data_IF_517855701697
#
_entry.id   IF_517855701697
#
_cell.length_a   1.000
_cell.length_b   1.000
_cell.length_c   1.000
_cell.angle_alpha   90.00
_cell.angle_beta   90.00
_cell.angle_gamma   90.00
#
_symmetry.space_group_name_H-M   'P 1'
#
loop_
_entity.id
_entity.type
_entity.pdbx_description
1 polymer ?
#
# COMPACT_ATOMS: atom_id res chain seq x y z
N UNK A 1 62.63 22.76 24.21
CA UNK A 1 61.51 23.52 24.53
C UNK A 1 60.71 23.04 23.67
N UNK A 2 60.78 23.62 22.35
CA UNK A 2 60.43 23.49 20.93
C UNK A 2 59.69 22.28 20.76
N UNK A 3 60.86 21.18 20.52
CA UNK A 3 60.89 19.94 20.00
C UNK A 3 60.07 18.98 21.13
N UNK A 4 59.92 19.25 22.19
CA UNK A 4 59.16 18.47 23.07
C UNK A 4 57.58 18.64 23.39
N UNK A 5 57.23 20.49 22.70
CA UNK A 5 56.27 20.53 22.63
C UNK A 5 55.57 20.14 21.21
N UNK A 6 56.46 20.51 20.20
CA UNK A 6 56.11 20.03 18.85
C UNK A 6 56.01 17.52 18.80
N UNK A 7 56.94 17.30 19.34
CA UNK A 7 56.44 15.95 19.79
C UNK A 7 55.10 15.63 20.41
N UNK A 8 54.91 16.10 21.74
CA UNK A 8 53.56 15.81 22.24
C UNK A 8 52.68 16.42 21.69
N UNK A 9 52.44 17.14 20.71
CA UNK A 9 51.32 17.60 19.68
C UNK A 9 51.22 16.68 18.35
N UNK A 10 52.14 16.23 18.08
CA UNK A 10 52.33 14.96 17.17
C UNK A 10 51.63 13.39 17.41
N UNK A 11 52.39 13.26 18.82
CA UNK A 11 51.67 12.23 19.95
C UNK A 11 49.90 12.35 19.85
N UNK A 12 49.49 13.75 20.31
CA UNK A 12 48.13 14.28 20.46
C UNK A 12 47.35 13.89 19.28
N UNK A 13 47.51 14.45 18.09
CA UNK A 13 47.42 14.34 16.88
C UNK A 13 46.83 13.25 16.53
N UNK A 14 48.18 11.99 16.23
CA UNK A 14 48.06 10.52 16.13
C UNK A 14 46.79 9.85 17.06
N UNK A 15 46.86 10.22 18.45
CA UNK A 15 45.66 9.53 19.52
C UNK A 15 44.13 10.18 18.75
N UNK A 16 44.28 11.61 18.40
CA UNK A 16 43.00 11.26 17.80
C UNK A 16 42.27 11.26 16.51
N UNK A 17 43.32 11.02 15.81
CA UNK A 17 43.24 10.22 14.65
C UNK A 17 42.64 8.52 14.71
N UNK A 18 43.78 8.10 15.78
CA UNK A 18 43.21 6.54 16.25
C UNK A 18 42.01 6.51 17.08
N UNK A 19 41.29 7.46 17.81
CA UNK A 19 40.62 7.67 18.50
C UNK A 19 39.32 7.71 17.76
N UNK A 20 39.25 8.84 16.67
CA UNK A 20 38.15 8.61 15.56
C UNK A 20 37.79 7.61 14.61
N UNK A 21 39.03 7.08 14.05
CA UNK A 21 39.14 5.85 13.25
C UNK A 21 38.23 4.91 13.85
N UNK A 22 38.65 4.52 14.93
CA UNK A 22 38.25 3.45 15.85
C UNK A 22 36.39 3.63 16.32
N UNK A 23 36.13 5.40 16.40
CA UNK A 23 34.56 5.18 17.02
C UNK A 23 34.30 6.14 15.52
N UNK A 24 33.12 5.70 15.00
CA UNK A 24 32.82 6.95 13.80
C UNK A 24 31.76 7.28 14.29
N UNK A 25 32.34 8.74 15.22
CA UNK A 25 31.05 9.60 15.11
C UNK A 25 30.71 10.19 14.30
N UNK A 26 29.65 10.85 14.22
CA UNK A 26 28.88 11.85 13.72
C UNK A 26 27.91 13.15 14.08
N UNK A 27 28.04 13.90 13.92
CA UNK A 27 27.00 15.02 14.11
C UNK A 27 26.21 15.93 13.11
N UNK A 28 24.61 16.31 13.50
CA UNK A 28 23.54 16.97 12.52
C UNK A 28 23.39 18.45 13.13
N UNK A 29 24.08 19.38 12.84
CA UNK A 29 24.12 20.84 13.61
C UNK A 29 22.27 21.71 13.33
N UNK A 30 21.51 20.91 12.28
CA UNK A 30 20.07 21.28 12.39
C UNK A 30 19.16 21.00 13.59
N UNK A 31 19.67 19.80 14.18
CA UNK A 31 18.96 18.91 15.64
C UNK A 31 19.77 18.68 16.45
N UNK A 32 21.20 19.61 16.72
CA UNK A 32 22.47 19.83 17.73
C UNK A 32 22.54 17.54 18.13
N UNK A 33 22.02 16.59 17.57
CA UNK A 33 22.25 15.53 17.48
C UNK A 33 23.65 14.72 17.23
N UNK A 34 23.95 13.83 17.75
CA UNK A 34 25.10 13.04 17.66
C UNK A 34 24.76 11.58 17.41
N UNK A 35 25.64 11.07 16.20
CA UNK A 35 25.18 9.92 16.41
C UNK A 35 26.59 9.02 15.89
N UNK A 36 26.47 7.19 16.37
CA UNK A 36 27.65 6.68 15.83
C UNK A 36 27.42 5.81 14.83
N UNK A 37 27.90 5.01 14.15
CA UNK A 37 27.63 4.19 13.39
C UNK A 37 29.15 3.02 13.84
N UNK A 38 28.23 1.61 13.26
CA UNK A 38 29.14 0.59 13.76
C UNK A 38 29.85 -0.27 12.79
N UNK A 39 29.58 0.24 11.68
CA UNK A 39 29.95 -0.79 10.69
C UNK A 39 28.75 -1.31 9.86
N UNK A 40 27.65 -1.29 10.47
CA UNK A 40 26.43 -1.82 10.27
C UNK A 40 24.97 -0.90 10.59
N UNK A 41 25.28 0.05 10.96
CA UNK A 41 23.22 0.98 11.92
C UNK A 41 24.35 1.83 11.99
N UNK A 42 23.29 2.74 11.67
CA UNK A 42 24.07 4.47 12.18
C UNK A 42 23.09 4.52 13.81
N UNK A 43 22.98 4.97 14.83
CA UNK A 43 22.63 4.99 16.07
C UNK A 43 22.55 6.49 16.79
N UNK A 44 21.35 7.19 17.17
CA UNK A 44 21.81 8.43 18.13
C UNK A 44 22.44 7.59 18.90
N UNK A 45 23.14 9.00 19.72
CA UNK A 45 24.06 8.48 21.02
C UNK A 45 24.17 10.34 21.57
N UNK A 46 24.67 10.18 22.72
CA UNK A 46 24.67 10.82 23.63
C UNK A 46 26.04 11.96 23.38
N UNK A 47 25.69 13.06 23.64
CA UNK A 47 27.26 13.81 24.01
C UNK A 47 27.63 13.00 25.19
N UNK A 48 27.10 13.06 26.90
CA UNK A 48 27.63 12.44 27.80
C UNK A 48 28.33 11.28 27.38
N UNK A 49 27.85 10.81 26.49
CA UNK A 49 28.54 9.00 26.47
C UNK A 49 29.81 9.34 25.56
N UNK A 50 29.84 9.94 24.62
CA UNK A 50 30.96 10.21 24.16
C UNK A 50 32.23 10.91 24.98
N UNK A 51 31.63 11.86 25.31
CA UNK A 51 32.57 12.00 26.17
C UNK A 51 33.10 11.48 27.45
N UNK A 52 32.44 10.46 27.92
CA UNK A 52 33.10 9.49 28.83
C UNK A 52 33.83 8.64 27.99
N UNK A 53 33.26 8.41 27.21
CA UNK A 53 34.27 7.23 25.92
C UNK A 53 35.73 7.78 25.81
N UNK A 54 35.48 9.30 25.28
CA UNK A 54 36.93 10.12 25.31
C UNK A 54 37.69 10.25 26.19
N UNK A 55 36.93 10.71 27.39
CA UNK A 55 37.84 10.88 28.85
C UNK A 55 38.38 9.42 29.18
N UNK A 56 38.30 8.64 29.38
CA UNK A 56 38.46 7.28 29.36
C UNK A 56 39.54 6.59 28.82
N UNK A 57 39.49 6.47 27.34
CA UNK A 57 40.19 6.59 26.70
C UNK A 57 41.78 7.43 26.44
N UNK A 58 41.28 8.78 26.88
CA UNK A 58 42.54 9.53 27.11
C UNK A 58 43.58 9.26 28.59
N UNK A 59 42.65 8.86 29.26
CA UNK A 59 43.48 8.61 30.93
C UNK A 59 43.98 6.96 30.70
N UNK A 60 44.00 6.02 29.75
CA UNK A 60 44.76 5.08 29.63
C UNK A 60 46.12 5.35 29.20
N UNK A 61 46.32 6.89 28.04
CA UNK A 61 47.32 7.14 27.79
C UNK A 61 48.04 8.03 28.70
N UNK A 62 48.78 7.61 29.46
CA UNK A 62 49.85 8.49 30.63
C UNK A 62 50.47 9.55 29.98
N UNK A 63 50.98 9.47 28.85
CA UNK A 63 51.49 10.73 28.10
C UNK A 63 50.62 12.18 28.17
N UNK A 64 49.19 11.76 27.54
CA UNK A 64 48.52 12.53 27.02
C UNK A 64 47.68 12.96 28.35
N UNK A 65 47.81 12.71 29.50
CA UNK A 65 47.17 13.22 31.09
C UNK A 65 47.28 14.56 31.18
N UNK A 66 48.17 15.54 30.88
CA UNK A 66 48.52 17.02 30.72
C UNK A 66 47.65 17.43 29.89
N UNK A 67 47.33 16.88 28.97
CA UNK A 67 46.62 17.66 28.02
C UNK A 67 45.30 17.36 27.60
N UNK A 68 44.47 16.08 28.52
CA UNK A 68 42.97 16.01 28.80
C UNK A 68 42.43 16.59 28.07
N UNK A 69 42.24 18.12 28.64
CA UNK A 69 40.78 18.35 28.76
C UNK A 69 41.42 19.33 26.87
N UNK A 70 42.33 19.74 26.45
CA UNK A 70 42.62 19.82 25.24
C UNK A 70 42.57 19.25 24.04
N UNK A 71 42.84 17.76 24.13
CA UNK A 71 42.51 16.81 23.68
C UNK A 71 41.35 16.23 23.44
N UNK A 72 40.12 16.62 24.44
CA UNK A 72 39.00 16.23 24.42
C UNK A 72 38.08 17.10 23.87
N UNK A 73 38.85 18.62 23.71
CA UNK A 73 37.77 19.89 22.86
C UNK A 73 38.39 19.47 21.57
N UNK A 74 39.17 19.27 21.10
CA UNK A 74 39.99 19.07 19.76
C UNK A 74 38.95 17.55 19.09
N UNK A 75 39.10 16.65 20.21
CA UNK A 75 38.21 15.42 19.71
C UNK A 75 36.54 16.21 19.38
N UNK A 76 35.94 16.67 20.07
CA UNK A 76 34.31 16.73 20.10
C UNK A 76 34.42 18.28 19.02
N UNK A 77 34.97 18.71 18.76
CA UNK A 77 35.26 19.49 17.46
C UNK A 77 35.15 18.95 16.74
N UNK A 78 36.43 18.22 15.78
CA UNK A 78 36.22 17.01 14.99
C UNK A 78 34.77 16.45 14.37
N UNK A 79 34.09 15.80 15.62
CA UNK A 79 32.98 14.92 15.74
C UNK A 79 32.06 16.06 15.38
N UNK A 80 32.03 17.58 15.89
CA UNK A 80 30.82 18.20 15.54
C UNK A 80 31.47 18.82 13.72
N UNK A 81 32.76 18.43 13.28
CA UNK A 81 32.90 18.75 11.98
C UNK A 81 32.54 17.84 11.02
N UNK A 82 31.94 16.41 11.58
CA UNK A 82 32.05 15.15 10.53
C UNK A 82 30.06 14.86 10.44
N UNK A 83 29.95 15.36 9.28
CA UNK A 83 28.59 15.51 9.23
C UNK A 83 27.75 13.98 8.72
N UNK A 84 27.19 13.65 9.12
CA UNK A 84 26.09 12.20 8.91
C UNK A 84 25.96 12.43 7.47
N UNK A 85 25.35 13.09 7.07
CA UNK A 85 24.83 13.31 5.72
C UNK A 85 25.65 13.35 4.47
N UNK A 86 27.01 13.52 5.07
CA UNK A 86 27.76 13.10 4.00
C UNK A 86 28.69 11.83 3.96
N UNK A 87 28.18 10.93 4.73
CA UNK A 87 28.74 9.92 5.28
C UNK A 87 28.75 9.18 3.50
N UNK A 88 29.86 8.13 3.79
CA UNK A 88 29.86 7.15 3.16
C UNK A 88 29.54 5.61 3.59
N UNK A 89 28.38 5.28 3.70
CA UNK A 89 27.83 3.57 4.30
C UNK A 89 28.76 2.66 3.99
N UNK A 90 28.94 1.86 4.84
CA UNK A 90 29.60 0.48 4.31
C UNK A 90 28.46 -0.45 3.27
N UNK A 91 29.00 -1.48 2.57
CA UNK A 91 28.79 -2.07 1.31
C UNK A 91 27.70 -3.24 2.12
N UNK A 92 27.87 -3.58 3.10
CA UNK A 92 26.93 -4.18 4.56
C UNK A 92 25.61 -3.35 4.31
N UNK A 93 25.98 -2.21 5.35
CA UNK A 93 24.43 -0.85 5.48
C UNK A 93 23.37 -0.68 4.31
N UNK A 94 24.45 -0.60 3.40
CA UNK A 94 23.55 -0.43 1.81
C UNK A 94 22.93 -1.76 1.32
N UNK A 95 23.69 -3.02 0.96
CA UNK A 95 22.74 -4.34 1.02
C UNK A 95 22.06 -4.37 2.09
N UNK A 96 21.83 -4.64 3.00
CA UNK A 96 21.01 -4.37 4.46
C UNK A 96 19.53 -3.38 3.68
N UNK A 97 19.64 -2.27 3.29
CA UNK A 97 18.68 -1.47 3.48
C UNK A 97 18.31 -1.89 2.22
N UNK A 98 18.72 -2.31 0.98
CA UNK A 98 18.32 -2.66 -0.22
C UNK A 98 17.73 -3.91 -0.55
N UNK A 99 18.01 -5.12 0.76
CA UNK A 99 17.23 -5.71 0.75
C UNK A 99 16.00 -5.96 1.70
N UNK A 100 15.87 -4.84 2.37
CA UNK A 100 14.81 -5.11 3.45
C UNK A 100 13.96 -3.91 2.82
N UNK A 101 14.09 -3.18 1.81
CA UNK A 101 13.20 -2.20 1.03
C UNK A 101 12.47 -3.18 -0.51
N UNK A 102 13.63 -3.74 -1.36
CA UNK A 102 13.31 -4.54 -2.11
C UNK A 102 12.33 -5.64 -1.88
N UNK A 103 11.40 -5.96 -2.90
CA UNK A 103 10.42 -7.22 -2.62
C UNK A 103 9.49 -6.44 -1.90
N UNK A 104 9.51 -5.79 -0.66
CA UNK A 104 8.61 -5.88 0.58
C UNK A 104 7.51 -4.63 0.29
N UNK A 105 8.65 -3.20 -0.70
CA UNK A 105 8.20 -1.84 -0.95
C UNK A 105 7.79 -1.56 -1.81
N UNK A 106 9.45 -1.90 -2.82
CA UNK A 106 9.60 -1.88 -4.13
C UNK A 106 9.90 -3.22 -5.09
N UNK A 107 8.94 -3.16 -5.87
CA UNK A 107 8.98 -4.40 -7.02
C UNK A 107 10.74 -5.18 -7.50
N UNK A 108 11.47 -3.87 -7.35
CA UNK A 108 12.92 -4.67 -7.27
C UNK A 108 13.91 -3.82 -7.14
N UNK A 109 15.15 -3.88 -7.32
CA UNK A 109 16.38 -3.29 -7.02
C UNK A 109 16.51 -1.80 -7.71
N UNK A 110 16.27 -2.03 -8.99
CA UNK A 110 16.25 -0.76 -9.64
C UNK A 110 15.37 0.49 -9.04
N UNK A 111 14.31 0.06 -9.29
CA UNK A 111 13.18 0.59 -8.41
C UNK A 111 13.44 1.03 -7.04
N UNK A 112 13.81 0.13 -5.86
CA UNK A 112 14.50 0.55 -4.93
C UNK A 112 15.36 1.98 -4.74
N UNK A 113 16.48 1.80 -5.36
CA UNK A 113 17.99 2.90 -6.10
C UNK A 113 17.23 3.81 -6.27
N UNK A 114 16.26 3.99 -7.21
CA UNK A 114 15.59 5.40 -7.33
C UNK A 114 14.91 6.08 -6.33
N UNK A 115 13.76 5.19 -6.05
CA UNK A 115 13.17 6.01 -4.51
C UNK A 115 14.74 6.49 -3.67
N UNK A 116 15.65 5.74 -3.02
CA UNK A 116 16.42 6.20 -2.76
C UNK A 116 17.46 7.34 -2.90
N UNK A 117 17.47 7.60 -4.51
CA UNK A 117 18.08 8.96 -5.16
C UNK A 117 17.14 9.78 -4.91
N UNK A 118 15.62 9.99 -5.15
CA UNK A 118 14.64 10.63 -4.65
C UNK A 118 14.84 11.37 -3.10
N UNK A 119 14.79 10.19 -2.32
CA UNK A 119 14.83 10.66 -0.78
C UNK A 119 16.13 11.82 -0.68
N UNK A 120 17.18 11.16 -1.34
CA UNK A 120 18.52 11.85 -1.10
C UNK A 120 18.62 13.18 -1.83
N UNK A 121 17.94 13.66 -2.33
CA UNK A 121 17.28 14.76 -3.47
C UNK A 121 17.02 15.75 -2.85
N UNK A 122 15.42 15.20 -2.04
CA UNK A 122 14.78 16.33 -1.08
C UNK A 122 15.55 16.17 0.21
N UNK A 123 16.28 15.26 0.76
CA UNK A 123 17.29 15.89 1.50
C UNK A 123 18.40 16.63 1.75
N UNK A 124 18.93 16.66 0.39
CA UNK A 124 20.03 17.36 0.02
C UNK A 124 19.60 18.64 -0.97
N UNK A 125 17.92 18.60 -1.08
CA UNK A 125 17.25 19.88 -1.41
C UNK A 125 18.07 20.39 -3.36
N UNK A 126 18.06 19.22 -3.78
CA UNK A 126 18.90 19.41 -5.10
C UNK A 126 18.17 19.20 -6.37
N UNK A 127 16.53 19.14 -6.19
CA UNK A 127 15.74 18.85 -7.05
C UNK A 127 14.24 19.43 -6.53
N UNK A 128 13.93 20.96 -6.52
CA UNK A 128 12.71 21.32 -6.17
C UNK A 128 11.70 21.18 -7.26
N UNK A 129 11.44 21.45 -8.68
CA UNK A 129 10.73 21.35 -9.80
C UNK A 129 10.19 19.81 -9.99
N UNK A 130 10.98 18.82 -9.70
CA UNK A 130 10.70 17.79 -10.07
C UNK A 130 9.30 17.01 -9.38
N UNK A 131 8.27 16.52 -10.03
CA UNK A 131 6.91 15.60 -9.04
C UNK A 131 7.40 14.65 -9.26
N UNK A 132 7.32 13.59 -8.02
CA UNK A 132 7.34 12.02 -8.13
C UNK A 132 6.36 11.83 -7.40
N UNK A 133 5.64 11.22 -8.34
CA UNK A 133 4.03 10.95 -8.04
C UNK A 133 4.54 8.88 -7.32
N UNK A 134 3.67 8.94 -6.36
CA UNK A 134 3.64 7.76 -5.46
C UNK A 134 2.44 7.17 -5.01
N UNK A 135 1.96 6.13 -5.44
CA UNK A 135 0.48 5.93 -4.88
C UNK A 135 0.10 6.27 -3.68
N UNK A 136 -1.26 6.34 -2.93
CA UNK A 136 -1.44 6.88 -2.01
C UNK A 136 -1.17 5.69 -0.81
N UNK A 137 -1.56 4.33 -1.16
CA UNK A 137 -0.96 3.69 -0.57
C UNK A 137 0.49 3.48 0.68
N UNK A 138 1.06 4.45 -0.12
CA UNK A 138 2.87 4.58 0.53
C UNK A 138 2.68 5.69 1.44
N UNK A 139 1.53 6.23 1.97
CA UNK A 139 1.08 7.80 2.27
C UNK A 139 1.76 7.51 3.59
N UNK A 140 1.35 6.50 4.55
CA UNK A 140 2.20 6.01 6.13
C UNK A 140 3.48 6.01 5.79
N UNK A 141 4.05 4.99 4.83
CA UNK A 141 5.42 4.99 4.64
C UNK A 141 6.44 5.93 4.82
N UNK A 142 6.06 7.07 3.77
CA UNK A 142 6.29 8.47 3.60
C UNK A 142 6.37 9.28 4.85
N UNK A 143 4.97 9.18 4.99
CA UNK A 143 5.04 9.70 6.53
C UNK A 143 6.04 9.49 7.33
N UNK A 144 6.54 8.28 8.12
CA UNK A 144 7.16 7.61 9.02
C UNK A 144 8.13 7.94 8.45
N UNK A 145 8.98 8.17 7.00
CA UNK A 145 10.06 8.57 7.32
C UNK A 145 10.65 9.83 6.85
N UNK A 146 9.50 11.03 6.47
CA UNK A 146 9.54 12.38 6.09
C UNK A 146 9.66 12.45 8.19
N UNK A 147 8.64 11.87 9.36
CA UNK A 147 9.14 12.39 10.00
C UNK A 147 10.29 11.93 10.99
N UNK A 148 11.15 10.65 10.64
CA UNK A 148 12.47 10.30 10.83
C UNK A 148 13.18 11.79 10.41
N UNK A 149 13.29 11.97 9.78
CA UNK A 149 14.31 12.92 8.31
C UNK A 149 14.31 13.81 9.41
N UNK A 150 12.90 14.25 9.77
CA UNK A 150 12.79 16.12 10.13
C UNK A 150 13.27 16.10 11.61
N UNK A 151 13.49 14.91 12.54
CA UNK A 151 13.52 14.92 13.57
C UNK A 151 14.88 14.59 14.30
N UNK A 152 15.64 14.03 12.72
CA UNK A 152 17.06 13.91 13.64
C UNK A 152 17.94 14.60 12.30
N UNK A 153 17.81 14.91 10.97
CA UNK A 153 18.41 15.37 10.41
C UNK A 153 17.67 16.92 9.71
N UNK A 154 16.40 17.61 10.21
CA UNK A 154 15.70 18.71 9.99
C UNK A 154 15.54 18.78 9.03
N UNK A 155 15.56 17.80 7.87
CA UNK A 155 15.12 18.11 6.42
C UNK A 155 13.48 17.04 6.22
N UNK A 156 12.98 17.53 5.73
CA UNK A 156 12.03 16.42 4.83
C UNK A 156 12.34 16.02 3.95
N UNK A 157 11.79 15.04 3.70
CA UNK A 157 11.89 13.92 2.97
C UNK A 157 10.78 14.06 1.17
N UNK A 158 9.89 14.42 1.73
CA UNK A 158 8.38 14.58 1.06
C UNK A 158 7.95 15.64 0.07
N UNK A 159 8.77 16.40 -0.06
CA UNK A 159 8.90 17.67 -0.71
C UNK A 159 8.53 17.61 -2.41
N UNK A 160 8.80 16.58 -2.76
CA UNK A 160 9.43 16.41 -4.30
C UNK A 160 7.75 15.23 -4.76
N UNK A 161 7.34 14.57 -3.31
CA UNK A 161 6.43 13.62 -3.39
C UNK A 161 5.13 14.15 -3.32
N UNK A 162 4.22 13.68 -4.62
CA UNK A 162 2.94 13.49 -4.67
C UNK A 162 1.84 12.75 -4.19
N UNK A 163 0.63 12.27 -4.15
CA UNK A 163 -0.17 11.04 -4.33
C UNK A 163 -1.19 11.31 -5.41
N UNK A 164 -1.24 12.66 -5.84
CA UNK A 164 -2.15 13.35 -6.64
C UNK A 164 -1.48 14.32 -8.19
N UNK A 165 -2.07 14.19 -9.31
CA UNK A 165 -1.72 15.14 -10.39
C UNK A 165 -2.26 16.21 -9.97
N UNK A 166 -1.81 17.90 -9.96
CA UNK A 166 -2.28 19.03 -9.75
C UNK A 166 -2.17 19.93 -11.26
N UNK A 167 -2.04 19.13 -12.07
CA UNK A 167 -1.50 20.36 -13.58
C UNK A 167 -0.04 20.71 -13.59
N UNK A 168 0.56 19.68 -13.26
CA UNK A 168 2.15 20.25 -13.13
C UNK A 168 2.07 19.47 -14.90
N UNK A 169 3.92 20.06 -15.00
CA UNK A 169 4.07 19.99 -16.58
C UNK A 169 4.77 18.65 -16.11
N UNK A 170 4.18 17.81 -17.50
CA UNK A 170 4.58 16.55 -17.51
C UNK A 170 6.34 16.54 -17.82
N UNK A 171 6.90 17.46 -18.25
CA UNK A 171 8.15 17.59 -18.59
C UNK A 171 9.16 16.98 -16.99
N UNK A 172 8.47 17.38 -15.98
CA UNK A 172 8.89 17.17 -14.68
C UNK A 172 8.16 16.01 -13.48
N UNK A 173 7.57 15.36 -13.96
CA UNK A 173 6.57 14.48 -13.44
C UNK A 173 7.40 13.13 -13.86
N UNK A 174 7.51 12.39 -12.54
CA UNK A 174 7.86 11.03 -12.26
C UNK A 174 7.55 10.19 -11.74
N UNK A 175 7.33 8.71 -12.07
CA UNK A 175 6.11 8.10 -10.98
C UNK A 175 7.43 6.96 -10.81
N UNK A 176 7.50 6.48 -9.66
CA UNK A 176 7.63 5.91 -8.27
C UNK A 176 6.77 4.57 -8.46
N UNK A 177 6.95 3.80 -8.96
CA UNK A 177 6.33 2.00 -8.49
C UNK A 177 6.65 1.87 -7.26
N UNK A 178 5.29 1.05 -6.69
CA UNK A 178 5.34 0.39 -5.35
C UNK A 178 4.81 -1.05 -5.34
N UNK A 179 4.79 -1.90 -4.52
CA UNK A 179 3.68 -2.37 -4.11
C UNK A 179 2.89 -2.60 -3.07
N UNK A 180 1.98 -2.93 -3.78
CA UNK A 180 0.56 -2.72 -3.22
C UNK A 180 0.08 -3.05 -1.85
N UNK A 181 1.15 -4.26 -1.60
CA UNK A 181 1.49 -4.65 0.12
C UNK A 181 1.55 -3.39 0.93
N UNK A 182 2.67 -2.51 0.37
CA UNK A 182 3.16 -1.36 1.38
C UNK A 182 1.60 -0.74 2.10
N UNK A 183 0.63 -0.85 1.45
CA UNK A 183 -0.93 -0.56 2.41
C UNK A 183 -0.88 -0.99 3.97
N UNK A 184 -0.39 -2.02 4.27
CA UNK A 184 -0.27 -2.30 5.59
C UNK A 184 0.85 -2.27 6.25
N UNK A 185 0.70 -1.36 6.86
CA UNK A 185 2.04 -0.77 7.44
C UNK A 185 2.71 -2.04 8.73
N UNK A 186 1.64 -3.18 8.95
CA UNK A 186 3.23 -3.94 9.48
C UNK A 186 4.26 -4.66 8.77
N UNK A 187 3.96 -5.11 7.25
CA UNK A 187 4.72 -5.34 6.27
C UNK A 187 6.04 -4.54 6.19
N UNK A 188 6.42 -2.93 6.64
CA UNK A 188 7.21 -1.95 6.57
C UNK A 188 7.80 -1.31 8.06
N UNK A 189 6.93 -1.47 8.96
CA UNK A 189 6.70 -0.49 9.71
C UNK A 189 8.08 -1.07 11.07
N UNK A 190 8.25 -2.64 11.28
CA UNK A 190 9.23 -2.99 12.15
C UNK A 190 10.39 -3.03 11.38
N UNK A 191 10.86 -2.84 10.24
CA UNK A 191 12.02 -2.77 9.25
C UNK A 191 12.77 -0.96 9.57
N UNK A 192 11.21 -0.36 9.09
CA UNK A 192 12.14 0.98 9.08
C UNK A 192 11.94 1.54 10.88
N UNK A 193 11.68 0.83 12.04
CA UNK A 193 11.85 0.89 13.31
C UNK A 193 13.26 0.75 13.57
N UNK A 194 13.84 -0.31 13.37
CA UNK A 194 15.37 -0.35 13.17
C UNK A 194 16.06 0.34 12.55
N UNK A 195 15.86 0.42 11.11
CA UNK A 195 16.77 1.17 10.17
C UNK A 195 16.61 2.23 9.53
N UNK A 196 15.49 3.06 9.80
CA UNK A 196 15.73 4.37 9.04
C UNK A 196 16.22 5.16 8.95
N UNK A 197 17.50 5.36 9.90
CA UNK A 197 18.66 6.02 9.71
C UNK A 197 19.48 5.72 8.86
N UNK A 198 19.64 4.23 8.47
CA UNK A 198 20.38 3.80 7.85
C UNK A 198 20.14 4.09 6.22
N UNK A 199 18.43 3.95 6.46
CA UNK A 199 17.85 4.15 5.05
C UNK A 199 18.10 5.74 4.42
N UNK A 200 17.82 6.62 5.03
CA UNK A 200 18.09 8.37 5.16
C UNK A 200 19.76 8.28 4.77
N UNK A 201 20.80 7.60 5.44
CA UNK A 201 22.25 7.84 4.87
C UNK A 201 22.63 6.92 3.58
N UNK A 202 22.03 6.44 3.41
CA UNK A 202 22.32 5.36 2.09
C UNK A 202 21.71 6.56 0.97
N UNK A 203 20.28 6.44 1.47
CA UNK A 203 19.29 7.62 0.51
C UNK A 203 20.71 9.16 -0.14
N UNK A 204 21.20 9.53 0.99
CA UNK A 204 22.08 10.48 0.98
C UNK A 204 23.75 10.37 -0.22
N UNK A 205 23.85 9.22 0.32
CA UNK A 205 24.89 8.47 -0.23
C UNK A 205 24.56 8.28 -1.82
N UNK A 206 23.45 7.62 -2.24
CA UNK A 206 23.04 7.19 -3.34
C UNK A 206 22.40 8.81 -4.18
N UNK A 207 22.27 9.81 -3.76
CA UNK A 207 21.72 11.08 -4.55
C UNK A 207 23.11 11.79 -4.91
N UNK A 208 24.30 11.66 -3.58
CA UNK A 208 25.55 12.51 -3.69
C UNK A 208 26.21 11.27 -5.12
N UNK A 209 26.10 10.35 -4.87
CA UNK A 209 27.45 9.06 -5.99
C UNK A 209 26.61 8.83 -7.18
N UNK A 210 25.30 9.70 -7.54
CA UNK A 210 24.52 9.06 -9.01
C UNK A 210 24.50 10.89 -9.49
N UNK A 211 24.78 11.54 -8.12
CA UNK A 211 24.37 13.46 -8.97
C UNK A 211 22.81 13.46 -8.41
N UNK A 212 21.85 12.88 -8.98
CA UNK A 212 20.61 12.99 -8.73
C UNK A 212 19.76 11.46 -9.32
N UNK A 213 18.75 11.61 -8.97
CA UNK A 213 17.53 10.67 -9.42
C UNK A 213 17.50 10.63 -10.56
N UNK A 214 17.19 11.96 -11.55
CA UNK A 214 17.33 11.65 -12.74
C UNK A 214 18.73 11.06 -13.49
N UNK A 215 19.39 11.73 -13.20
CA UNK A 215 20.49 11.28 -13.69
C UNK A 215 21.01 9.40 -12.79
N UNK A 216 20.32 9.11 -12.14
CA UNK A 216 20.59 7.85 -12.18
C UNK A 216 19.60 6.98 -13.03
N UNK A 217 18.51 7.72 -13.17
CA UNK A 217 17.89 6.64 -14.30
C UNK A 217 18.05 6.58 -16.37
N UNK A 218 18.78 7.96 -16.07
CA UNK A 218 19.39 8.23 -17.61
C UNK A 218 20.53 7.80 -17.68
N UNK A 219 21.50 7.26 -16.08
CA UNK A 219 22.91 7.25 -16.97
C UNK A 219 23.30 5.41 -16.19
N UNK A 220 22.42 5.46 -15.09
CA UNK A 220 22.59 4.25 -14.50
C UNK A 220 22.03 3.10 -14.28
N UNK A 221 20.65 3.37 -14.89
CA UNK A 221 19.48 2.49 -14.86
C UNK A 221 19.63 2.13 -16.47
N UNK A 222 20.49 0.78 -16.61
CA UNK A 222 20.45 -0.14 -17.90
C UNK A 222 18.80 -1.14 -18.46
N UNK A 223 17.46 -1.27 -17.20
CA UNK A 223 16.16 -1.96 -17.55
C UNK A 223 15.47 -0.90 -18.39
N UNK A 224 15.70 -0.51 -19.69
CA UNK A 224 15.16 -0.16 -20.79
C UNK A 224 13.04 0.16 -19.77
N UNK A 225 12.65 -0.75 -19.54
CA UNK A 225 10.86 -0.91 -19.09
C UNK A 225 10.86 -0.33 -17.94
N UNK A 226 11.91 -0.65 -16.76
CA UNK A 226 12.00 0.77 -15.77
C UNK A 226 11.86 2.26 -15.87
N UNK A 227 12.53 2.47 -16.56
CA UNK A 227 13.47 3.79 -17.39
C UNK A 227 12.06 4.38 -17.86
N UNK A 228 11.28 3.23 -19.24
CA UNK A 228 10.22 3.97 -19.63
C UNK A 228 9.21 4.32 -18.33
N UNK A 229 8.93 2.96 -17.48
CA UNK A 229 7.62 3.43 -16.44
C UNK A 229 7.95 4.38 -15.77
N UNK A 230 8.97 4.84 -15.27
CA UNK A 230 9.48 6.49 -14.31
C UNK A 230 8.77 7.38 -15.13
N UNK A 231 9.85 7.29 -16.33
CA UNK A 231 9.27 8.23 -17.40
C UNK A 231 8.36 8.34 -18.31
N UNK A 232 7.23 7.64 -17.93
CA UNK A 232 5.79 7.43 -18.75
C UNK A 232 5.28 8.46 -18.88
N UNK A 233 5.21 9.77 -17.87
CA UNK A 233 4.22 10.40 -18.23
C UNK A 233 4.78 11.87 -18.93
N UNK A 234 5.91 12.02 -18.52
CA UNK A 234 7.44 13.06 -19.35
C UNK A 234 7.41 12.45 -20.91
N UNK A 235 7.37 11.09 -21.22
CA UNK A 235 7.34 11.23 -22.63
C UNK A 235 5.89 10.71 -23.10
N UNK A 236 4.90 11.28 -22.39
CA UNK A 236 3.63 11.45 -23.44
C UNK A 236 2.52 12.83 -23.32
N UNK A 237 2.04 12.79 -24.59
CA UNK A 237 1.04 13.85 -24.16
C UNK A 237 -0.36 13.49 -23.82
N UNK A 238 -1.10 13.87 -23.31
CA UNK A 238 -2.83 13.91 -23.17
C UNK A 238 -3.17 13.15 -24.42
N UNK A 239 -3.16 13.60 -25.72
CA UNK A 239 -3.64 13.33 -26.77
C UNK A 239 -2.92 11.75 -26.97
N UNK A 240 -2.11 11.84 -27.24
CA UNK A 240 -1.35 10.16 -27.21
C UNK A 240 -1.26 9.00 -26.45
N UNK A 241 -1.45 9.89 -24.84
CA UNK A 241 -2.37 8.84 -23.71
C UNK A 241 -3.62 8.03 -24.04
N UNK A 242 -4.69 9.16 -24.68
CA UNK A 242 -5.96 9.13 -24.90
C UNK A 242 -5.98 7.94 -26.01
N UNK A 243 -4.89 8.02 -27.38
CA UNK A 243 -4.94 7.03 -28.56
C UNK A 243 -4.38 6.00 -28.00
N UNK A 244 -3.52 5.65 -27.05
CA UNK A 244 -3.38 4.40 -26.64
C UNK A 244 -4.48 3.94 -25.95
N UNK A 245 -5.12 4.69 -25.34
CA UNK A 245 -6.61 4.02 -24.25
C UNK A 245 -7.41 3.19 -25.10
N UNK A 246 -7.30 3.75 -26.55
CA UNK A 246 -8.54 3.77 -27.39
C UNK A 246 -7.96 2.70 -28.15
N UNK A 247 -6.61 2.28 -28.75
CA UNK A 247 -5.88 1.36 -29.10
C UNK A 247 -6.27 -0.27 -28.32
N UNK A 248 -5.61 0.05 -27.04
CA UNK A 248 -6.14 -1.30 -25.83
C UNK A 248 -6.93 -1.44 -25.59
N UNK A 249 -7.85 -0.60 -25.43
CA UNK A 249 -9.16 -1.17 -24.52
C UNK A 249 -10.39 -0.80 -25.45
N UNK A 250 -10.54 -0.53 -26.80
CA UNK A 250 -11.34 0.12 -27.39
C UNK A 250 -12.15 -0.78 -28.64
N UNK A 251 -12.38 -1.69 -29.04
CA UNK A 251 -12.65 -2.49 -30.10
C UNK A 251 -14.02 -1.69 -31.13
N UNK A 252 -13.76 -1.48 -32.22
CA UNK A 252 -14.80 -1.02 -33.06
C UNK A 252 -15.03 -2.31 -33.79
N UNK A 253 -16.61 -2.06 -33.48
CA UNK A 253 -17.32 -2.93 -34.20
C UNK A 253 -18.44 -2.50 -35.65
N UNK A 254 -17.89 -3.75 -36.61
CA UNK A 254 -18.51 -3.39 -37.83
C UNK A 254 -20.26 -3.74 -38.15
N UNK A 255 -20.64 -2.88 -38.62
CA UNK A 255 -22.62 -2.95 -38.32
C UNK A 255 -22.42 -4.29 -39.06
N UNK A 256 -22.77 -5.12 -38.87
CA UNK A 256 -23.57 -6.22 -39.98
C UNK A 256 -25.10 -6.07 -39.08
N UNK A 257 -25.68 -6.66 -40.53
CA UNK A 257 -27.32 -5.72 -40.74
C UNK A 257 -27.88 -7.03 -39.57
N UNK A 258 -28.27 -6.79 -38.46
CA UNK A 258 -29.86 -7.64 -37.67
C UNK A 258 -28.62 -7.88 -36.62
N UNK A 259 -27.16 -7.16 -36.39
CA UNK A 259 -26.63 -7.23 -34.83
C UNK A 259 -27.15 -6.54 -33.77
N UNK A 260 -27.13 -6.79 -32.44
CA UNK A 260 -27.37 -5.93 -31.35
C UNK A 260 -26.23 -4.82 -31.20
N UNK A 261 -26.59 -3.51 -31.42
CA UNK A 261 -25.97 -2.02 -31.72
C UNK A 261 -25.24 -2.15 -30.42
N UNK A 262 -23.64 -2.45 -30.35
CA UNK A 262 -22.80 -2.03 -29.39
C UNK A 262 -22.80 -0.85 -28.75
N UNK A 263 -22.67 -0.43 -27.82
CA UNK A 263 -22.41 0.77 -26.73
C UNK A 263 -22.34 1.28 -25.79
N UNK A 264 -21.04 2.02 -25.28
CA UNK A 264 -20.35 2.09 -24.20
C UNK A 264 -20.70 3.47 -23.73
N UNK A 265 -21.66 3.53 -22.54
CA UNK A 265 -21.95 5.37 -22.21
C UNK A 265 -20.88 5.96 -21.80
N UNK A 266 -21.07 6.83 -21.18
CA UNK A 266 -19.56 8.09 -20.65
C UNK A 266 -19.17 7.48 -19.25
N UNK A 267 -20.07 7.05 -18.25
CA UNK A 267 -19.94 6.62 -17.09
C UNK A 267 -18.73 4.95 -17.39
N UNK A 268 -19.25 4.22 -18.40
CA UNK A 268 -17.94 3.09 -18.29
C UNK A 268 -17.20 3.84 -19.37
N UNK A 269 -16.79 4.53 -20.49
CA UNK A 269 -15.73 4.81 -20.64
C UNK A 269 -14.65 5.51 -19.78
N UNK A 270 -15.14 6.30 -18.70
CA UNK A 270 -14.56 6.87 -17.31
C UNK A 270 -13.78 6.06 -16.63
N UNK A 271 -15.30 4.48 -16.74
CA UNK A 271 -14.36 3.45 -15.58
C UNK A 271 -13.24 2.63 -16.59
N UNK A 272 -13.27 2.28 -17.74
CA UNK A 272 -12.48 2.00 -18.22
C UNK A 272 -11.08 2.48 -18.52
N UNK A 273 -11.40 4.11 -18.26
CA UNK A 273 -10.16 4.97 -18.11
C UNK A 273 -9.42 4.66 -16.96
N UNK A 274 -10.28 4.36 -15.68
CA UNK A 274 -9.92 4.42 -14.93
C UNK A 274 -8.87 2.76 -14.29
N UNK A 275 -9.64 1.82 -15.33
CA UNK A 275 -8.56 0.36 -15.12
C UNK A 275 -7.31 0.53 -15.71
N UNK A 276 -7.52 1.66 -17.14
CA UNK A 276 -6.14 1.61 -17.92
C UNK A 276 -5.43 2.35 -17.35
N UNK A 277 -5.26 3.55 -16.54
CA UNK A 277 -4.78 4.08 -15.44
C UNK A 277 -3.70 3.22 -14.19
N UNK A 278 -4.63 2.40 -13.73
CA UNK A 278 -4.55 1.59 -12.35
C UNK A 278 -3.09 1.03 -13.16
N UNK A 279 -3.49 -0.43 -14.40
CA UNK A 279 -3.10 -1.00 -15.31
C UNK A 279 -1.07 -0.44 -15.53
N UNK A 280 -1.29 0.75 -15.87
CA UNK A 280 0.24 1.61 -16.06
C UNK A 280 0.41 2.53 -14.67
N UNK A 281 -0.18 1.95 -13.62
CA UNK A 281 -0.09 2.21 -12.48
C UNK A 281 0.32 4.08 -12.48
N UNK A 282 -0.41 4.72 -13.44
CA UNK A 282 -0.57 6.06 -13.55
C UNK A 282 -1.40 6.80 -12.73
N UNK A 283 -1.50 8.31 -12.25
CA UNK A 283 -2.36 9.03 -11.67
C UNK A 283 -3.30 9.59 -12.62
N UNK A 284 -4.78 10.05 -12.40
CA UNK A 284 -5.34 10.67 -13.23
C UNK A 284 -4.64 12.10 -13.35
N UNK A 285 -3.78 11.80 -15.23
CA UNK A 285 -2.84 13.54 -15.95
C UNK A 285 -3.89 13.80 -16.39
N UNK A 286 -4.99 13.73 -16.75
CA UNK A 286 -6.10 14.53 -17.80
C UNK A 286 -7.37 14.63 -16.74
N UNK A 287 -7.55 16.31 -16.60
CA UNK A 287 -8.56 16.04 -15.92
C UNK A 287 -10.31 15.62 -16.67
N UNK A 288 -11.41 15.50 -16.20
CA UNK A 288 -12.47 14.76 -16.56
C UNK A 288 -13.17 15.00 -17.79
N UNK A 289 -13.19 16.49 -17.31
CA UNK A 289 -13.50 17.48 -18.37
C UNK A 289 -12.71 17.55 -19.61
N UNK A 290 -11.42 17.68 -20.13
CA UNK A 290 -10.58 17.35 -21.03
C UNK A 290 -10.31 16.08 -21.51
N UNK A 291 -10.47 15.06 -20.67
CA UNK A 291 -10.74 13.69 -20.77
C UNK A 291 -11.81 13.58 -22.25
N UNK A 292 -13.07 13.97 -21.50
CA UNK A 292 -14.35 13.75 -22.44
C UNK A 292 -13.76 14.38 -23.91
N UNK A 293 -13.76 15.60 -23.71
CA UNK A 293 -13.10 16.37 -25.02
C UNK A 293 -12.33 16.08 -26.31
N UNK A 294 -11.38 15.36 -25.31
CA UNK A 294 -10.42 14.26 -26.23
C UNK A 294 -11.13 13.18 -27.13
N UNK A 295 -12.09 12.48 -25.77
CA UNK A 295 -12.40 11.27 -26.12
C UNK A 295 -13.23 11.30 -27.45
N UNK A 296 -14.40 12.57 -26.98
CA UNK A 296 -15.31 12.85 -28.40
C UNK A 296 -15.09 13.31 -29.49
N UNK A 297 -13.42 14.23 -29.59
CA UNK A 297 -13.21 14.26 -30.70
C UNK A 297 -12.35 13.04 -31.59
N UNK A 298 -11.83 12.42 -30.39
CA UNK A 298 -10.93 11.29 -31.15
C UNK A 298 -12.14 10.20 -32.11
N UNK A 299 -13.23 10.05 -31.18
CA UNK A 299 -14.49 8.80 -31.47
C UNK A 299 -15.59 9.92 -31.82
N UNK A 300 -15.39 10.65 -32.67
CA UNK A 300 -16.66 11.65 -33.37
C UNK A 300 -17.73 10.89 -33.56
N UNK A 301 -17.12 10.15 -34.62
CA UNK A 301 -18.43 9.01 -35.84
C UNK A 301 -18.94 8.21 -34.55
N UNK A 302 -18.47 7.97 -33.69
CA UNK A 302 -18.82 6.99 -32.59
C UNK A 302 -20.25 7.72 -31.87
N UNK A 303 -19.90 8.75 -31.77
CA UNK A 303 -20.43 9.84 -30.20
C UNK A 303 -22.13 10.24 -30.40
N UNK A 304 -23.12 9.81 -30.11
CA UNK A 304 -24.16 10.39 -30.04
C UNK A 304 -24.41 11.39 -28.41
N UNK A 305 -24.66 12.75 -29.07
CA UNK A 305 -24.60 13.68 -28.00
C UNK A 305 -26.21 13.48 -27.08
N UNK A 306 -27.23 13.23 -27.84
CA UNK A 306 -28.18 13.40 -26.94
C UNK A 306 -28.50 12.41 -25.92
N UNK A 307 -27.94 10.98 -25.73
CA UNK A 307 -27.52 9.78 -24.54
C UNK A 307 -26.44 10.07 -24.07
N UNK A 308 -25.60 10.99 -24.39
CA UNK A 308 -24.23 10.41 -23.86
C UNK A 308 -23.51 9.37 -24.04
N UNK A 309 -23.62 8.83 -25.11
CA UNK A 309 -23.20 7.21 -25.88
C UNK A 309 -22.45 7.03 -26.76
N UNK A 310 -21.00 6.42 -26.67
CA UNK A 310 -20.42 5.86 -27.95
C UNK A 310 -21.01 4.73 -28.90
N UNK A 311 -21.53 4.79 -29.65
CA UNK A 311 -22.27 3.38 -30.40
C UNK A 311 -21.09 2.94 -31.66
N UNK A 312 -21.42 1.56 -31.52
CA UNK A 312 -20.81 0.49 -32.68
C UNK A 312 -19.16 0.55 -32.37
N UNK A 313 -19.25 0.66 -31.08
CA UNK A 313 -17.71 0.51 -30.22
C UNK A 313 -18.36 -0.69 -28.57
N UNK A 314 -17.23 -1.43 -28.75
CA UNK A 314 -16.92 -2.13 -27.39
C UNK A 314 -15.67 -2.41 -26.54
N UNK A 315 -15.92 -2.62 -25.78
CA UNK A 315 -14.66 -3.41 -24.84
C UNK A 315 -14.72 -4.36 -23.90
N UNK A 316 -13.28 -5.20 -24.27
CA UNK A 316 -13.18 -7.15 -23.83
C UNK A 316 -13.63 -6.61 -21.93
N UNK A 317 -13.26 -5.70 -21.61
CA UNK A 317 -13.52 -5.62 -20.27
C UNK A 317 -15.15 -5.25 -19.73
N UNK A 318 -15.81 -4.91 -20.31
CA UNK A 318 -16.87 -4.71 -19.89
C UNK A 318 -18.30 -5.84 -19.89
N UNK A 319 -18.24 -6.44 -20.28
CA UNK A 319 -19.35 -8.15 -20.43
C UNK A 319 -19.04 -8.27 -18.85
N UNK A 320 -17.51 -8.69 -18.34
CA UNK A 320 -17.57 -8.93 -16.95
C UNK A 320 -18.48 -7.88 -16.32
N UNK A 321 -17.94 -6.52 -15.86
CA UNK A 321 -18.12 -5.73 -14.98
C UNK A 321 -20.49 -5.33 -15.46
N UNK A 322 -20.70 -5.18 -16.53
CA UNK A 322 -21.83 -5.40 -16.76
C UNK A 322 -22.64 -6.36 -16.32
N UNK A 323 -22.35 -7.57 -16.22
CA UNK A 323 -23.21 -8.60 -15.78
C UNK A 323 -22.91 -8.38 -13.93
N UNK A 324 -21.89 -7.98 -13.57
CA UNK A 324 -21.45 -7.31 -12.11
C UNK A 324 -22.59 -6.29 -11.58
N UNK A 325 -22.95 -5.29 -12.33
CA UNK A 325 -23.37 -4.62 -12.36
C UNK A 325 -25.11 -5.27 -12.29
N UNK A 326 -25.85 -5.98 -13.49
CA UNK A 326 -26.97 -6.55 -13.65
C UNK A 326 -27.25 -7.31 -12.63
N UNK A 327 -26.57 -8.17 -11.62
CA UNK A 327 -26.35 -9.18 -10.58
C UNK A 327 -27.03 -8.23 -9.23
N UNK A 328 -25.86 -7.12 -9.22
CA UNK A 328 -26.19 -5.89 -8.23
C UNK A 328 -27.43 -5.48 -8.15
N UNK A 329 -27.76 -5.10 -9.11
CA UNK A 329 -28.87 -4.05 -9.23
C UNK A 329 -30.26 -5.19 -9.41
N UNK A 330 -30.31 -6.17 -9.30
CA UNK A 330 -31.28 -7.13 -8.99
C UNK A 330 -31.52 -7.95 -8.01
N UNK A 331 -30.40 -8.10 -7.52
CA UNK A 331 -30.48 -8.70 -6.15
C UNK A 331 -29.92 -8.10 -5.04
N UNK A 332 -29.50 -6.90 -5.14
CA UNK A 332 -28.91 -6.42 -3.89
C UNK A 332 -30.02 -5.39 -3.49
N UNK A 333 -29.87 -5.25 -2.03
CA UNK A 333 -30.87 -4.25 -1.49
C UNK A 333 -30.56 -3.88 -0.29
N UNK A 334 -30.90 -2.21 0.08
CA UNK A 334 -30.66 -1.44 1.55
C UNK A 334 -31.06 -2.42 2.44
N UNK A 335 -30.38 -2.76 3.99
CA UNK A 335 -31.27 -3.98 4.43
C UNK A 335 -30.87 -3.16 5.92
N UNK A 336 -31.33 -2.64 7.23
CA UNK A 336 -30.82 -1.67 8.18
C UNK A 336 -30.76 -2.50 8.82
N UNK A 337 -31.59 -3.49 9.19
CA UNK A 337 -31.67 -5.11 10.08
C UNK A 337 -30.23 -5.70 9.55
N UNK A 338 -30.42 -6.37 8.64
CA UNK A 338 -28.55 -6.63 8.18
C UNK A 338 -27.20 -6.18 8.56
N UNK A 339 -26.65 -6.55 9.13
CA UNK A 339 -25.55 -5.97 9.90
C UNK A 339 -24.36 -5.94 9.21
N UNK A 340 -23.72 -6.97 7.89
CA UNK A 340 -22.88 -6.75 6.89
C UNK A 340 -23.22 -8.31 5.95
N UNK A 341 -22.43 -7.67 4.53
CA UNK A 341 -21.63 -8.90 3.93
C UNK A 341 -20.90 -9.04 3.35
N UNK A 342 -19.69 -10.07 3.85
CA UNK A 342 -18.66 -10.23 2.74
C UNK A 342 -18.51 -9.91 1.59
N UNK A 343 -17.21 -9.95 1.10
CA UNK A 343 -16.81 -9.25 -0.15
C UNK A 343 -16.46 -11.08 -0.86
N UNK A 344 -16.35 -11.78 0.43
CA UNK A 344 -16.52 -13.44 -0.28
C UNK A 344 -17.89 -14.12 -0.51
N UNK A 345 -18.76 -13.90 0.28
CA UNK A 345 -20.44 -14.06 -0.25
C UNK A 345 -20.59 -13.40 -1.17
N UNK A 346 -20.30 -12.49 -1.44
CA UNK A 346 -21.13 -11.76 -2.51
C UNK A 346 -20.09 -12.13 -3.89
N UNK A 347 -19.31 -12.78 -4.09
CA UNK A 347 -18.58 -12.94 -5.10
C UNK A 347 -19.37 -14.74 -5.45
N UNK A 348 -19.64 -15.69 -4.28
CA UNK A 348 -20.24 -16.88 -4.52
C UNK A 348 -21.66 -16.25 -4.37
N UNK A 349 -22.26 -15.65 -4.68
CA UNK A 349 -23.84 -15.14 -4.39
C UNK A 349 -23.63 -14.60 -6.17
N UNK A 350 -22.74 -13.70 -6.46
CA UNK A 350 -22.93 -13.68 -7.83
C UNK A 350 -22.43 -15.09 -8.91
N UNK A 351 -21.55 -15.73 -8.45
CA UNK A 351 -21.31 -16.77 -9.17
C UNK A 351 -22.81 -17.63 -9.13
N UNK A 352 -23.77 -17.98 -8.23
CA UNK A 352 -24.98 -18.49 -8.13
C UNK A 352 -25.80 -18.12 -8.75
N UNK A 353 -25.97 -16.43 -9.24
CA UNK A 353 -26.75 -16.15 -9.91
C UNK A 353 -26.48 -16.30 -11.56
N UNK A 354 -25.04 -15.98 -11.93
CA UNK A 354 -24.48 -16.24 -13.22
C UNK A 354 -25.06 -17.93 -13.54
N UNK A 355 -25.01 -18.81 -12.24
CA UNK A 355 -25.82 -20.33 -13.17
C UNK A 355 -27.18 -20.15 -12.90
N UNK A 356 -27.42 -19.45 -12.37
CA UNK A 356 -29.39 -19.43 -12.18
C UNK A 356 -29.81 -18.49 -13.43
N UNK A 357 -28.86 -17.95 -14.06
CA UNK A 357 -29.30 -16.74 -15.39
C UNK A 357 -29.17 -17.25 -16.40
N UNK A 358 -28.03 -18.54 -16.50
CA UNK A 358 -27.19 -19.13 -17.33
C UNK A 358 -26.25 -17.78 -18.05
N UNK A 359 -25.61 -17.39 -17.24
CA UNK A 359 -24.85 -16.29 -18.04
C UNK A 359 -23.52 -16.77 -17.63
N UNK A 360 -22.45 -16.27 -18.62
CA UNK A 360 -21.15 -16.96 -18.78
C UNK A 360 -20.82 -15.96 -17.21
N UNK A 361 -20.50 -16.96 -16.50
CA UNK A 361 -19.44 -16.21 -14.88
C UNK A 361 -18.01 -16.21 -15.40
N UNK A 362 -17.63 -14.87 -14.89
CA UNK A 362 -15.93 -14.67 -15.50
C UNK A 362 -15.69 -14.54 -14.21
N UNK A 363 -15.05 -14.88 -13.50
CA UNK A 363 -14.42 -14.59 -12.09
C UNK A 363 -13.30 -12.93 -12.03
N UNK A 364 -14.30 -12.44 -11.21
CA UNK A 364 -13.40 -11.12 -10.50
C UNK A 364 -12.85 -11.24 -9.43
N UNK A 365 -11.73 -10.43 -9.20
CA UNK A 365 -10.93 -10.68 -8.05
C UNK A 365 -11.39 -9.64 -6.76
N UNK A 366 -11.38 -10.07 -5.32
CA UNK A 366 -12.14 -9.48 -4.25
C UNK A 366 -11.97 -7.89 -4.38
N UNK A 367 -10.47 -7.35 -5.07
CA UNK A 367 -10.21 -5.84 -5.52
C UNK A 367 -11.19 -5.47 -6.61
N UNK A 368 -11.19 -5.99 -7.70
CA UNK A 368 -12.34 -5.88 -8.68
C UNK A 368 -13.42 -5.65 -8.39
N UNK A 369 -14.46 -6.16 -7.61
CA UNK A 369 -16.02 -5.89 -7.48
C UNK A 369 -15.93 -4.66 -6.27
N UNK A 370 -14.60 -4.80 -5.26
CA UNK A 370 -14.42 -3.40 -3.96
C UNK A 370 -14.19 -1.83 -5.46
N UNK A 371 -13.40 -2.56 -6.41
CA UNK A 371 -13.44 -1.14 -7.34
C UNK A 371 -14.24 -0.79 -8.06
N UNK A 372 -15.41 -2.05 -8.41
CA UNK A 372 -16.63 -1.55 -9.11
C UNK A 372 -17.71 -0.97 -8.13
N UNK A 373 -18.11 -1.79 -7.02
CA UNK A 373 -18.89 -0.87 -6.01
C UNK A 373 -18.47 0.39 -5.41
N UNK A 374 -17.25 0.59 -5.48
CA UNK A 374 -16.93 1.83 -4.83
C UNK A 374 -17.11 2.82 -6.22
N UNK A 375 -17.19 2.33 -7.37
CA UNK A 375 -17.35 3.75 -8.57
C UNK A 375 -18.79 3.56 -9.05
N UNK A 376 -19.42 2.64 -8.88
CA UNK A 376 -20.81 2.61 -9.83
C UNK A 376 -22.05 3.06 -8.32
N UNK A 377 -21.56 2.53 -7.41
CA UNK A 377 -22.12 2.47 -5.73
C UNK A 377 -21.49 3.11 -4.42
N UNK A 378 -21.36 4.52 -4.68
CA UNK A 378 -20.90 5.32 -3.86
C UNK A 378 -21.46 5.85 -2.26
N UNK A 379 -22.36 5.17 -2.47
CA UNK A 379 -23.17 5.13 -1.18
C UNK A 379 -23.58 3.79 -0.34
N UNK A 380 -22.71 3.01 -0.98
CA UNK A 380 -22.25 2.08 -0.32
C UNK A 380 -21.42 2.08 0.84
N UNK A 381 -21.75 1.66 2.30
CA UNK A 381 -20.36 1.48 3.38
C UNK A 381 -20.18 -0.15 2.90
N UNK A 382 -18.18 0.53 2.90
CA UNK A 382 -17.50 -0.85 3.10
C UNK A 382 -16.78 -0.52 4.35
N UNK A 383 -16.39 -1.18 5.19
CA UNK A 383 -15.82 -1.45 6.51
C UNK A 383 -14.63 -2.47 6.15
N UNK A 384 -13.24 -2.05 6.14
CA UNK A 384 -11.84 -2.54 6.05
C UNK A 384 -11.72 -3.42 4.68
N UNK A 385 -12.23 -2.77 3.61
CA UNK A 385 -12.09 -3.23 2.35
C UNK A 385 -12.66 -5.02 2.22
N UNK A 386 -13.30 -5.16 3.24
CA UNK A 386 -14.09 -6.46 3.32
C UNK A 386 -15.40 -7.02 3.72
N UNK A 387 -16.34 -5.93 3.76
CA UNK A 387 -17.52 -6.08 4.87
C UNK A 387 -18.22 -5.14 4.47
N UNK A 388 -19.48 -4.85 3.61
CA UNK A 388 -20.81 -4.29 3.15
C UNK A 388 -21.49 -4.42 3.94
N UNK A 389 -21.81 -2.86 4.75
CA UNK A 389 -22.61 -2.70 5.98
C UNK A 389 -24.16 -2.55 4.92
N UNK A 390 -24.79 -2.92 6.48
CA UNK A 390 -26.45 -2.65 5.50
C UNK A 390 -26.99 -3.18 4.43
N UNK A 391 -26.61 -3.97 3.57
CA UNK A 391 -26.72 -4.73 2.71
C UNK A 391 -27.64 -6.00 2.67
N UNK A 392 -28.47 -6.13 2.12
CA UNK A 392 -29.19 -7.62 2.04
C UNK A 392 -28.82 -8.11 0.38
N UNK A 393 -28.70 -9.83 0.15
CA UNK A 393 -28.81 -10.38 -1.16
C UNK A 393 -30.16 -10.81 -1.32
N UNK A 394 -30.95 -10.81 -1.81
CA UNK A 394 -32.23 -11.43 -2.29
C UNK A 394 -32.21 -12.85 -2.39
N UNK A 395 -30.67 -13.06 -3.10
CA UNK A 395 -30.87 -14.80 -3.69
C UNK A 395 -30.29 -15.90 -2.28
N UNK A 396 -30.04 -14.83 -1.10
CA UNK A 396 -29.55 -15.72 -0.03
C UNK A 396 -29.72 -14.96 1.69
N UNK A 397 -30.69 -15.25 1.95
CA UNK A 397 -31.01 -14.72 3.28
C UNK A 397 -30.44 -15.64 4.28
N UNK A 398 -29.49 -15.25 4.51
CA UNK A 398 -28.54 -15.48 6.24
C UNK A 398 -29.44 -16.27 7.48
N UNK A 399 -30.37 -15.08 7.60
CA UNK A 399 -30.95 -15.05 8.84
C UNK A 399 -32.12 -16.34 8.84
N UNK A 400 -32.69 -16.83 7.27
CA UNK A 400 -33.36 -17.99 7.25
C UNK A 400 -32.26 -18.91 7.27
N UNK A 401 -31.53 -18.70 7.00
CA UNK A 401 -30.96 -20.25 6.51
C UNK A 401 -30.35 -20.38 8.07
N UNK A 402 -29.95 -19.93 8.85
CA UNK A 402 -29.78 -20.41 10.43
C UNK A 402 -30.83 -20.76 11.16
N UNK A 403 -31.95 -20.62 11.16
CA UNK A 403 -33.04 -20.62 11.59
C UNK A 403 -33.62 -21.75 10.77
N UNK A 404 -33.81 -22.38 9.57
CA UNK A 404 -33.89 -23.80 9.72
C UNK A 404 -33.30 -24.84 10.16
N UNK A 405 -31.90 -24.41 9.64
CA UNK A 405 -31.00 -25.35 10.46
C UNK A 405 -30.90 -25.68 12.43
N UNK A 406 -31.56 -24.41 12.48
CA UNK A 406 -31.81 -24.59 14.30
C UNK A 406 -32.66 -25.45 14.84
N UNK A 407 -34.19 -25.09 13.74
CA UNK A 407 -35.14 -25.78 14.36
C UNK A 407 -35.30 -27.48 13.46
N UNK A 408 -34.24 -27.63 12.40
CA UNK A 408 -34.06 -28.73 12.18
C UNK A 408 -33.33 -29.74 13.20
N UNK A 409 -32.19 -29.03 13.93
CA UNK A 409 -31.19 -29.38 15.25
C UNK A 409 -32.21 -29.66 16.27
N UNK A 410 -33.18 -28.51 16.69
CA UNK A 410 -34.05 -28.72 17.81
C UNK A 410 -34.82 -30.00 17.55
N UNK A 411 -35.21 -29.72 16.48
CA UNK A 411 -36.36 -31.41 16.19
C UNK A 411 -35.35 -32.73 16.29
N UNK A 412 -34.12 -32.75 15.65
CA UNK A 412 -33.28 -33.84 15.75
C UNK A 412 -32.91 -34.48 17.56
N UNK A 413 -32.77 -33.13 18.41
CA UNK A 413 -32.39 -33.47 19.97
C UNK A 413 -33.73 -33.25 20.75
N UNK A 414 -35.49 -32.93 20.27
CA UNK A 414 -36.09 -33.29 20.68
C UNK A 414 -36.53 -35.07 21.01
N UNK A 415 -35.46 -35.62 20.41
CA UNK A 415 -36.08 -37.30 20.06
C UNK A 415 -34.81 -38.00 20.67
N UNK A 416 -33.85 -37.23 21.13
CA UNK A 416 -32.12 -37.76 21.58
C UNK A 416 -31.93 -37.32 23.50
N UNK A 417 -31.96 -37.65 23.83
CA UNK A 417 -31.68 -37.34 25.23
C UNK A 417 -31.33 -35.32 25.41
N UNK A 418 -32.65 -34.63 26.04
CA UNK A 418 -32.22 -33.11 26.32
C UNK A 418 -31.01 -33.36 26.58
N UNK A 419 -29.97 -32.31 26.43
CA UNK A 419 -28.87 -31.64 26.61
C UNK A 419 -28.18 -30.50 26.29
N UNK A 420 -27.47 -29.62 27.10
CA UNK A 420 -27.09 -28.87 26.43
C UNK A 420 -26.55 -28.28 25.42
N UNK A 421 -26.08 -27.70 24.46
CA UNK A 421 -25.37 -27.61 23.34
C UNK A 421 -24.32 -26.62 23.23
N UNK A 422 -23.38 -26.43 23.24
CA UNK A 422 -22.44 -25.62 22.97
C UNK A 422 -22.78 -25.00 21.39
N UNK A 423 -22.75 -23.05 21.40
CA UNK A 423 -23.29 -22.43 20.46
C UNK A 423 -22.13 -23.14 19.11
N UNK A 424 -21.05 -23.28 19.28
CA UNK A 424 -20.15 -24.05 18.89
C UNK A 424 -19.93 -25.54 17.80
N UNK A 425 -21.26 -26.44 18.67
CA UNK A 425 -21.64 -27.69 18.13
C UNK A 425 -22.80 -27.18 17.29
N UNK A 426 -23.49 -26.36 17.53
CA UNK A 426 -24.62 -25.95 16.52
C UNK A 426 -24.09 -25.16 15.51
N UNK A 427 -22.97 -24.43 15.36
CA UNK A 427 -22.45 -24.12 14.33
C UNK A 427 -22.09 -25.03 13.05
N UNK A 428 -21.27 -26.15 14.14
CA UNK A 428 -20.79 -27.27 13.36
C UNK A 428 -21.90 -28.22 12.87
N UNK A 429 -22.79 -28.46 13.64
CA UNK A 429 -24.31 -28.81 12.85
C UNK A 429 -24.73 -28.08 11.67
N UNK A 430 -24.67 -26.55 11.76
CA UNK A 430 -25.55 -25.80 10.54
C UNK A 430 -24.18 -25.86 9.43
N UNK A 431 -23.08 -25.89 9.90
CA UNK A 431 -22.19 -26.26 8.66
C UNK A 431 -22.18 -27.94 7.73
N UNK A 432 -22.57 -28.84 9.22
CA UNK A 432 -23.00 -30.21 8.16
C UNK A 432 -24.12 -30.15 7.73
N UNK A 433 -25.22 -29.37 8.24
CA UNK A 433 -26.31 -29.28 7.46
C UNK A 433 -26.65 -28.64 5.59
N UNK A 434 -25.66 -27.65 5.93
CA UNK A 434 -25.87 -26.98 4.34
C UNK A 434 -24.75 -28.18 3.31
N UNK A 435 -23.65 -28.69 4.33
CA UNK A 435 -22.82 -29.10 3.26
C UNK A 435 -23.45 -30.99 2.68
N UNK A 436 -24.56 -31.31 3.71
CA UNK A 436 -25.35 -32.37 3.16
C UNK A 436 -26.51 -32.07 2.58
N UNK A 437 -27.19 -30.76 1.86
CA UNK A 437 -27.91 -30.45 1.25
C UNK A 437 -27.67 -30.43 -0.32
N UNK A 438 -28.30 -31.11 -0.81
CA UNK A 438 -27.94 -31.67 -2.68
C UNK A 438 -28.29 -30.35 -2.95
N UNK A 439 -26.66 -29.70 -3.64
CA UNK A 439 -26.65 -28.98 -4.07
C UNK A 439 -26.34 -29.45 -6.07
N UNK A 440 -27.14 -28.95 -6.91
CA UNK A 440 -27.39 -29.36 -8.16
C UNK A 440 -26.16 -28.92 -8.79
N UNK A 441 -24.65 -28.58 -8.63
CA UNK A 441 -23.42 -28.13 -8.83
C UNK A 441 -23.52 -26.14 -8.67
N UNK A 442 -24.15 -25.98 -7.99
CA UNK A 442 -24.15 -24.66 -7.38
C UNK A 442 -23.31 -24.44 -6.21
N UNK A 443 -22.77 -23.22 -6.29
CA UNK A 443 -22.09 -23.22 -4.66
C UNK A 443 -22.65 -23.35 -3.19
N UNK A 444 -21.99 -23.52 -2.51
CA UNK A 444 -22.75 -23.71 -1.03
C UNK A 444 -22.19 -22.68 -0.03
N UNK A 445 -23.67 -22.16 0.08
CA UNK A 445 -23.09 -20.65 0.33
C UNK A 445 -23.27 -21.19 2.19
N UNK A 446 -22.81 -20.66 3.00
CA UNK A 446 -22.16 -21.04 4.08
C UNK A 446 -21.97 -19.94 4.97
N UNK A 447 -23.01 -19.55 5.86
CA UNK A 447 -22.61 -17.91 7.10
C UNK A 447 -21.02 -18.01 7.76
N UNK A 448 -20.46 -17.08 7.80
CA UNK A 448 -19.41 -17.41 8.83
C UNK A 448 -19.60 -17.49 10.12
N UNK A 449 -18.61 -18.35 10.99
CA UNK A 449 -19.16 -18.56 12.35
C UNK A 449 -19.32 -16.79 13.24
N UNK A 450 -18.50 -15.79 12.93
CA UNK A 450 -19.36 -14.55 13.39
C UNK A 450 -20.18 -14.23 13.19
N UNK A 451 -20.47 -13.90 12.42
CA UNK A 451 -22.26 -13.63 12.20
C UNK A 451 -22.83 -14.80 12.51
N UNK A 452 -22.27 -16.55 12.50
CA UNK A 452 -23.93 -17.26 13.41
C UNK A 452 -23.49 -16.99 14.81
N UNK A 453 -22.62 -16.61 15.11
CA UNK A 453 -22.66 -16.67 16.78
C UNK A 453 -23.42 -15.43 17.29
N UNK A 454 -23.27 -14.02 16.51
CA UNK A 454 -24.09 -12.99 16.32
C UNK A 454 -25.39 -12.46 16.57
N UNK A 455 -26.08 -13.56 15.09
CA UNK A 455 -27.01 -14.09 15.42
C UNK A 455 -28.16 -15.32 16.41
N UNK A 456 -27.23 -15.87 16.46
CA UNK A 456 -27.91 -16.70 18.11
C UNK A 456 -27.42 -15.76 19.15
N UNK A 457 -26.54 -14.79 19.50
CA UNK A 457 -26.63 -14.27 20.87
C UNK A 457 -27.77 -13.16 20.56
N UNK A 458 -28.33 -12.43 19.38
CA UNK A 458 -29.06 -11.88 19.57
C UNK A 458 -30.54 -12.23 19.60
N UNK A 459 -30.99 -13.47 18.46
CA UNK A 459 -32.38 -14.16 18.72
C UNK A 459 -32.90 -14.93 19.85
N UNK A 460 -31.57 -15.93 19.99
CA UNK A 460 -31.69 -16.64 21.29
C UNK A 460 -31.19 -16.02 22.79
N UNK A 461 -30.64 -15.28 22.89
CA UNK A 461 -30.12 -14.90 24.52
C UNK A 461 -30.83 -15.10 25.69
N UNK A 462 -32.13 -15.22 25.54
CA UNK A 462 -33.09 -15.68 26.64
C UNK A 462 -32.40 -17.59 26.88
N UNK A 463 -31.99 -18.09 26.26
CA UNK A 463 -31.59 -19.29 26.12
C UNK A 463 -30.38 -19.80 26.56
N UNK A 464 -29.39 -18.80 26.55
CA UNK A 464 -27.67 -18.53 26.66
C UNK A 464 -27.46 -18.39 28.07
N UNK A 465 -26.60 -19.80 28.31
CA UNK A 465 -25.92 -19.51 29.67
C UNK A 465 -24.56 -19.40 29.35
N UNK A 466 -23.95 -19.12 30.09
CA UNK A 466 -22.20 -18.59 30.17
C UNK A 466 -21.65 -18.82 29.29
N UNK A 467 -22.34 -17.77 28.48
CA UNK A 467 -21.69 -17.18 27.05
C UNK A 467 -21.50 -18.10 26.01
N UNK A 468 -21.54 -19.38 26.10
CA UNK A 468 -20.87 -20.28 25.24
C UNK A 468 -22.28 -21.95 24.56
N UNK A 469 -23.49 -21.47 25.69
CA UNK A 469 -24.17 -22.73 25.93
C UNK A 469 -25.52 -22.28 25.59
N UNK A 470 -26.48 -23.08 24.81
CA UNK A 470 -27.80 -22.75 24.62
C UNK A 470 -28.49 -24.25 25.56
N UNK A 471 -29.69 -23.88 26.29
CA UNK A 471 -29.60 -24.46 27.50
C UNK A 471 -31.15 -25.46 27.46
N UNK A 472 -31.32 -26.70 27.73
CA UNK A 472 -32.53 -27.55 27.58
C UNK A 472 -33.60 -26.99 27.45
N UNK A 473 -34.17 -25.54 27.79
CA UNK A 473 -35.41 -25.18 27.39
C UNK A 473 -35.15 -24.81 26.43
N UNK A 474 -34.22 -24.10 25.51
CA UNK A 474 -34.75 -23.64 23.70
C UNK A 474 -35.01 -25.45 23.15
N UNK A 475 -34.20 -26.54 23.53
CA UNK A 475 -35.13 -27.39 22.79
C UNK A 475 -36.53 -27.46 23.18
N UNK A 476 -37.25 -27.11 24.70
CA UNK A 476 -38.42 -27.47 24.77
C UNK A 476 -39.24 -26.56 24.30
N UNK A 477 -38.71 -25.39 24.04
CA UNK A 477 -39.55 -24.08 23.28
C UNK A 477 -39.99 -24.04 21.68
#
# INVERSE_FOLDING_TARGET
>A
RQNRLDEMTNEQDYFIQQFLHHNQYFFVVATNTFFVYDGLHYQIYSEEDILHQVLSSISKDRQLMSWKHKTKINIMKRIKENNLIATIPESDTIQYVLQGLTNMVFPNKESTKYFLCVIGDNILKKHNHLIHYININAKSFIKYLDNVSTLLLGNHVNQTIKHKYYDHDYNDFRIIHINDIVKQESTWLHFLKSCALDVLCVACHYSDRFGSSDQYIIDHCYKDHIRNDIMFVKNTSQSSLVDQFIIDYIDRTEVESGSIMKQISWKNMEYLWKLYLDEKKCPSVIFMNNLKQLMIEKLNIYYQNENDVFINISSKYLPSIQRFLKFWDQTMAHDEEESYLEIEEIILTFKTWCMAENEMYTTLTEQQILDIIHYYYQDTEILHDKYIMSMRCNIWDKQVDINVAMETLKEEKNYEEKKPISIYDAYSYYCKFKNNATNNGFPKLIVNKSYFEKYIFDHYSEYIYDNSWLNEEWISS
#
